data_IF_330959197585
#
_entry.id   IF_330959197585
#
_cell.length_a   1.000
_cell.length_b   1.000
_cell.length_c   1.000
_cell.angle_alpha   90.00
_cell.angle_beta   90.00
_cell.angle_gamma   90.00
#
_symmetry.space_group_name_H-M   'P 1'
#
loop_
_entity.id
_entity.type
_entity.pdbx_description
1 polymer ?
#
# COMPACT_ATOMS: atom_id res chain seq x y z
N UNK A 1 25.62 -2.70 0.55
CA UNK A 1 26.00 -1.02 0.52
C UNK A 1 26.44 -1.17 2.15
N UNK A 2 27.20 0.28 1.52
CA UNK A 2 27.79 0.93 3.24
C UNK A 2 26.91 1.93 3.21
N UNK A 3 27.45 2.21 4.67
CA UNK A 3 26.51 3.24 4.95
C UNK A 3 26.76 4.58 4.55
N UNK A 4 28.22 4.40 4.54
CA UNK A 4 29.12 5.64 3.67
C UNK A 4 28.18 6.00 2.65
N UNK A 5 27.80 5.06 1.58
CA UNK A 5 27.08 4.61 0.30
C UNK A 5 25.94 5.54 0.42
N UNK A 6 25.09 5.02 1.42
CA UNK A 6 23.85 6.07 1.67
C UNK A 6 23.94 7.30 2.20
N UNK A 7 24.80 7.65 3.01
CA UNK A 7 24.91 8.92 3.38
C UNK A 7 25.48 10.17 2.34
N UNK A 8 25.99 9.68 1.35
CA UNK A 8 26.32 10.72 -0.07
C UNK A 8 25.09 10.28 -1.13
N UNK A 9 24.18 9.94 -0.93
CA UNK A 9 22.94 9.40 -1.79
C UNK A 9 21.81 10.74 -1.00
N UNK A 10 21.87 10.68 0.43
CA UNK A 10 20.89 11.82 1.48
C UNK A 10 21.89 12.94 1.66
N UNK A 11 23.13 13.36 1.55
CA UNK A 11 23.57 13.98 2.07
C UNK A 11 23.20 15.35 0.96
N UNK A 12 23.94 16.86 1.72
CA UNK A 12 23.64 18.18 0.91
C UNK A 12 23.72 17.70 -0.76
N UNK A 13 24.81 17.00 -1.36
CA UNK A 13 25.22 16.17 -2.38
C UNK A 13 24.82 16.33 -3.71
N UNK A 14 24.05 15.16 -2.66
CA UNK A 14 22.28 14.67 -3.58
C UNK A 14 23.06 13.55 -4.71
N UNK A 15 24.37 13.04 -5.18
CA UNK A 15 24.51 11.95 -5.35
C UNK A 15 23.49 11.10 -6.01
N UNK A 16 22.91 11.32 -7.15
CA UNK A 16 22.20 10.53 -7.70
C UNK A 16 22.40 9.09 -8.14
N UNK A 17 21.98 7.61 -7.25
CA UNK A 17 22.19 6.65 -7.52
C UNK A 17 21.97 5.87 -8.33
N UNK A 18 22.96 4.69 -9.27
CA UNK A 18 22.64 4.51 -10.57
C UNK A 18 21.35 3.47 -10.49
N UNK A 19 20.83 3.05 -11.56
CA UNK A 19 19.37 2.98 -11.34
C UNK A 19 19.23 1.31 -10.70
N UNK A 20 20.60 0.29 -10.64
CA UNK A 20 20.63 -0.69 -10.13
C UNK A 20 20.20 -0.62 -8.62
N UNK A 21 20.59 0.60 -7.80
CA UNK A 21 21.09 0.81 -6.53
C UNK A 21 19.46 1.42 -6.61
N UNK A 22 18.98 1.85 -6.97
CA UNK A 22 17.62 2.57 -6.62
C UNK A 22 16.59 1.88 -7.05
N UNK A 23 16.34 0.45 -7.85
CA UNK A 23 15.45 -0.79 -7.41
C UNK A 23 15.98 -1.64 -6.52
N UNK A 24 17.21 -1.50 -5.87
CA UNK A 24 16.96 -2.38 -4.74
C UNK A 24 16.81 -1.72 -3.47
N UNK A 25 17.14 -0.19 -3.54
CA UNK A 25 16.54 0.11 -2.23
C UNK A 25 14.92 0.92 -2.36
N UNK A 26 14.41 0.37 -3.41
CA UNK A 26 12.32 0.48 -3.64
C UNK A 26 12.10 -0.54 -3.23
N UNK A 27 12.33 -1.98 -2.87
CA UNK A 27 12.53 -3.10 -3.01
C UNK A 27 12.77 -3.52 -1.10
N UNK A 28 14.24 -2.67 -0.88
CA UNK A 28 14.12 -2.68 0.94
C UNK A 28 13.07 -1.63 1.31
N UNK A 29 12.64 -0.96 0.71
CA UNK A 29 11.75 0.05 1.45
C UNK A 29 10.55 -0.14 1.09
N UNK A 30 9.77 -1.22 -0.08
CA UNK A 30 8.55 -1.53 -0.09
C UNK A 30 7.77 -0.50 -1.06
N UNK A 31 8.99 -0.01 -1.84
CA UNK A 31 7.83 1.62 -2.57
C UNK A 31 8.47 1.40 -3.73
N UNK A 32 8.35 2.46 -5.14
CA UNK A 32 8.15 2.16 -6.24
C UNK A 32 9.81 2.87 -6.64
N UNK A 33 10.66 2.65 -7.95
CA UNK A 33 11.40 3.66 -8.17
C UNK A 33 11.17 4.86 -8.75
N UNK A 34 9.94 5.00 -9.32
CA UNK A 34 9.21 6.29 -9.49
C UNK A 34 9.41 7.35 -8.25
N UNK A 35 8.54 6.49 -7.49
CA UNK A 35 8.43 7.36 -6.43
C UNK A 35 9.79 7.74 -5.50
N UNK A 36 11.42 6.88 -5.55
CA UNK A 36 12.36 7.45 -5.23
C UNK A 36 12.69 8.20 -5.69
N UNK A 37 12.29 8.48 -7.09
CA UNK A 37 13.20 9.57 -7.62
C UNK A 37 12.34 10.63 -8.23
N UNK A 38 10.99 11.25 -8.15
CA UNK A 38 10.09 11.84 -8.39
C UNK A 38 9.27 12.34 -6.75
N UNK A 39 9.74 11.35 -6.24
CA UNK A 39 8.81 11.97 -4.87
C UNK A 39 7.34 11.40 -4.94
N UNK A 40 6.67 11.50 -6.63
CA UNK A 40 5.58 11.07 -7.00
C UNK A 40 4.59 9.60 -6.99
N UNK A 41 3.84 9.42 -6.16
CA UNK A 41 2.91 8.12 -6.21
C UNK A 41 2.19 8.03 -6.97
N UNK A 42 2.61 7.91 -8.37
CA UNK A 42 2.21 7.36 -9.16
C UNK A 42 1.28 6.06 -9.31
N UNK A 43 0.29 6.44 -8.59
CA UNK A 43 -0.92 5.50 -8.57
C UNK A 43 -1.46 5.16 -10.11
N UNK A 44 -0.83 4.17 -10.55
CA UNK A 44 -1.48 3.42 -11.91
C UNK A 44 -2.14 2.52 -11.19
N UNK A 45 -3.67 3.33 -11.07
CA UNK A 45 -5.34 3.05 -11.12
C UNK A 45 -5.20 1.43 -9.83
N UNK A 46 -4.65 1.29 -8.76
CA UNK A 46 -5.42 0.87 -7.66
C UNK A 46 -5.23 1.76 -6.96
N UNK A 47 -6.05 2.55 -6.26
CA UNK A 47 -6.23 3.17 -5.14
C UNK A 47 -6.06 2.12 -3.96
N UNK A 48 -4.30 1.96 -3.95
CA UNK A 48 -4.16 1.28 -1.95
C UNK A 48 -4.23 2.37 -1.70
N UNK A 49 -5.87 3.14 -0.95
CA UNK A 49 -5.73 3.40 0.38
C UNK A 49 -4.81 2.97 1.27
N UNK A 50 -4.24 4.06 1.89
CA UNK A 50 -3.69 3.70 3.10
C UNK A 50 -4.82 3.51 3.81
N UNK A 51 -5.77 2.57 4.12
CA UNK A 51 -6.19 1.92 4.90
C UNK A 51 -5.48 1.99 5.73
N UNK A 52 -5.03 2.47 7.06
CA UNK A 52 -4.60 2.59 7.83
C UNK A 52 -5.25 1.05 8.98
N UNK A 53 -4.85 -0.04 8.22
CA UNK A 53 -5.28 -1.21 9.07
C UNK A 53 -5.39 -1.42 10.68
N UNK A 54 -4.36 -0.65 11.16
CA UNK A 54 -4.17 -0.31 12.68
C UNK A 54 -5.85 0.20 13.26
N UNK A 55 -6.51 0.74 12.66
CA UNK A 55 -7.97 1.10 12.94
C UNK A 55 -8.79 -0.18 12.81
N UNK A 56 -8.86 -1.31 11.97
CA UNK A 56 -9.35 -2.48 11.77
C UNK A 56 -8.99 -3.09 12.75
N UNK A 57 -8.07 -3.06 13.24
CA UNK A 57 -8.11 -4.23 14.47
C UNK A 57 -9.38 -5.08 15.02
N UNK A 58 -10.24 -4.19 15.63
CA UNK A 58 -11.37 -4.67 15.71
C UNK A 58 -12.26 -5.23 14.75
N UNK A 59 -12.26 -5.07 13.69
CA UNK A 59 -12.68 -6.43 12.19
C UNK A 59 -11.80 -7.19 11.79
N UNK A 60 -10.93 -7.36 12.23
CA UNK A 60 -9.75 -8.43 12.15
C UNK A 60 -10.30 -9.97 12.15
N UNK A 61 -11.47 -10.08 13.13
CA UNK A 61 -11.89 -11.31 13.26
C UNK A 61 -13.04 -11.28 12.59
N UNK A 62 -13.73 -10.47 11.64
CA UNK A 62 -14.79 -10.54 11.09
C UNK A 62 -14.12 -10.91 9.23
N UNK A 63 -12.85 -10.24 8.53
CA UNK A 63 -12.29 -10.79 7.77
C UNK A 63 -11.40 -12.46 7.84
N UNK A 64 -11.46 -12.57 9.21
CA UNK A 64 -10.96 -13.77 9.35
C UNK A 64 -12.27 -15.34 8.99
N UNK A 65 -13.29 -14.47 9.43
CA UNK A 65 -14.52 -15.34 8.98
C UNK A 65 -15.16 -15.51 7.82
N UNK A 66 -15.17 -14.48 7.15
CA UNK A 66 -15.14 -14.11 5.50
C UNK A 66 -14.72 -14.74 4.88
N UNK A 67 -13.32 -15.14 4.95
CA UNK A 67 -12.41 -15.63 4.17
C UNK A 67 -12.62 -17.22 4.60
N UNK A 68 -13.35 -17.73 5.28
CA UNK A 68 -13.50 -19.58 5.57
C UNK A 68 -15.41 -19.34 4.72
N UNK A 69 -15.78 -18.74 4.35
CA UNK A 69 -17.51 -18.34 3.73
C UNK A 69 -17.10 -19.07 1.91
N UNK A 70 -18.12 -19.45 1.80
CA UNK A 70 -18.03 -19.73 0.73
C UNK A 70 -18.52 -18.56 -1.00
N UNK A 71 -17.67 -18.28 -1.75
CA UNK A 71 -17.64 -17.49 -2.81
C UNK A 71 -18.95 -16.88 -2.73
N UNK A 72 -19.71 -17.75 -3.19
CA UNK A 72 -21.66 -16.96 -3.10
C UNK A 72 -22.24 -16.15 -2.14
N UNK A 73 -21.50 -17.12 -0.91
CA UNK A 73 -22.16 -15.75 0.43
C UNK A 73 -21.23 -14.79 0.53
N UNK A 74 -19.55 -14.66 0.15
CA UNK A 74 -19.19 -13.72 0.31
C UNK A 74 -19.55 -11.97 -0.33
N UNK A 75 -19.94 -12.84 -1.60
CA UNK A 75 -20.81 -11.93 -2.83
C UNK A 75 -21.74 -11.30 -2.26
N UNK A 76 -22.86 -12.43 -1.68
CA UNK A 76 -24.00 -11.67 -0.98
C UNK A 76 -23.43 -10.61 0.06
N UNK A 77 -22.76 -11.00 0.80
CA UNK A 77 -22.48 -10.31 2.08
C UNK A 77 -21.78 -8.51 1.52
N UNK A 78 -20.99 -8.59 0.14
CA UNK A 78 -20.59 -7.63 -0.37
C UNK A 78 -21.69 -6.58 -1.01
N UNK A 79 -22.68 -7.23 -1.63
CA UNK A 79 -23.53 -6.50 -1.88
C UNK A 79 -24.34 -6.08 -1.08
N UNK A 80 -24.57 -6.76 0.47
CA UNK A 80 -25.40 -6.00 1.09
C UNK A 80 -24.93 -5.10 1.74
N UNK A 81 -23.53 -4.82 2.32
CA UNK A 81 -23.05 -4.07 2.70
C UNK A 81 -23.07 -2.94 1.79
N UNK A 82 -22.65 -2.89 0.68
CA UNK A 82 -22.68 -1.63 -0.68
C UNK A 82 -24.05 -1.19 -0.68
N UNK A 83 -25.38 -2.21 -0.60
CA UNK A 83 -26.44 -1.51 -0.22
C UNK A 83 -27.03 -0.37 0.98
N UNK A 84 -26.40 -1.56 2.07
CA UNK A 84 -26.45 -0.23 3.39
C UNK A 84 -25.87 0.63 3.50
N UNK A 85 -24.55 0.89 3.05
CA UNK A 85 -23.45 2.53 2.81
C UNK A 85 -24.38 3.05 1.69
N UNK A 86 -25.25 2.58 0.64
CA UNK A 86 -25.65 3.43 -0.21
C UNK A 86 -26.71 3.94 0.51
N UNK A 87 -27.86 3.13 1.64
CA UNK A 87 -29.10 4.08 2.03
C UNK A 87 -28.63 5.00 3.19
N UNK A 88 -27.40 4.82 3.79
CA UNK A 88 -27.34 5.62 5.08
C UNK A 88 -26.74 6.86 4.37
N UNK A 89 -26.40 7.15 3.09
CA UNK A 89 -25.66 8.40 2.73
C UNK A 89 -26.69 9.15 1.76
N UNK A 90 -28.09 9.10 1.82
CA UNK A 90 -28.84 9.23 1.02
C UNK A 90 -30.23 10.50 2.03
#
# INVERSE_FOLDING_TARGET
MSKRTLDTYVDSRAVIPNAEIVVKLAKALDTTVEYLVTGENLNISNKSLDLDFSSFEKQKNLFKDLEKLSPNLQYSIEVMIHTLVKLENK
#
